data_IF_405500066837
#
_entry.id   IF_405500066837
#
_cell.length_a   1.000
_cell.length_b   1.000
_cell.length_c   1.000
_cell.angle_alpha   90.00
_cell.angle_beta   90.00
_cell.angle_gamma   90.00
#
_symmetry.space_group_name_H-M   'P 1'
#
loop_
_entity.id
_entity.type
_entity.pdbx_description
1 polymer ?
#
# COMPACT_ATOMS: atom_id res chain seq x y z
N UNK A 1 -43.94 -16.46 -40.64
CA UNK A 1 -42.83 -17.24 -38.97
C UNK A 1 -41.59 -16.22 -39.14
N UNK A 2 -40.86 -16.11 -40.38
CA UNK A 2 -40.19 -14.73 -40.37
C UNK A 2 -39.80 -13.69 -39.75
N UNK A 3 -40.72 -13.26 -39.84
CA UNK A 3 -41.38 -11.46 -38.55
C UNK A 3 -40.65 -12.11 -37.34
N UNK A 4 -41.17 -13.37 -37.14
CA UNK A 4 -40.70 -12.99 -35.73
C UNK A 4 -39.75 -13.94 -35.28
N UNK A 5 -38.93 -14.43 -36.38
CA UNK A 5 -37.73 -14.69 -36.26
C UNK A 5 -36.41 -13.51 -36.07
N UNK A 6 -36.85 -12.86 -36.74
CA UNK A 6 -36.55 -11.35 -36.89
C UNK A 6 -35.83 -10.40 -35.91
N UNK A 7 -36.93 -10.27 -35.37
CA UNK A 7 -37.22 -8.89 -34.21
C UNK A 7 -36.51 -10.04 -33.13
N UNK A 8 -36.42 -11.57 -32.52
CA UNK A 8 -35.98 -11.93 -31.70
C UNK A 8 -34.21 -12.15 -31.68
N UNK A 9 -33.68 -12.14 -33.09
CA UNK A 9 -32.14 -12.56 -33.55
C UNK A 9 -32.16 -11.19 -33.11
N UNK A 10 -32.66 -9.62 -33.11
CA UNK A 10 -32.32 -9.25 -32.46
C UNK A 10 -32.18 -8.35 -31.40
N UNK A 11 -33.10 -9.09 -30.66
CA UNK A 11 -32.93 -8.73 -29.33
C UNK A 11 -31.72 -9.01 -28.70
N UNK A 12 -31.70 -10.62 -29.43
CA UNK A 12 -30.38 -11.42 -28.60
C UNK A 12 -28.58 -10.65 -28.97
N UNK A 13 -29.01 -9.97 -29.83
CA UNK A 13 -28.02 -9.71 -30.59
C UNK A 13 -27.05 -8.11 -30.04
N UNK A 14 -28.91 -7.62 -29.33
CA UNK A 14 -28.33 -6.05 -28.58
C UNK A 14 -28.18 -7.06 -27.14
N UNK A 15 -28.67 -7.95 -26.43
CA UNK A 15 -28.35 -8.38 -25.33
C UNK A 15 -27.18 -8.64 -25.18
N UNK A 16 -26.46 -9.27 -26.32
CA UNK A 16 -25.03 -9.79 -25.99
C UNK A 16 -24.13 -8.95 -26.16
N UNK A 17 -24.45 -7.69 -27.20
CA UNK A 17 -23.61 -6.15 -27.30
C UNK A 17 -23.72 -5.30 -25.82
N UNK A 18 -25.01 -5.89 -25.69
CA UNK A 18 -24.80 -5.16 -23.44
C UNK A 18 -24.22 -5.24 -23.24
N UNK A 19 -24.53 -7.03 -22.90
CA UNK A 19 -23.56 -7.90 -21.85
C UNK A 19 -22.10 -7.50 -22.04
N UNK A 20 -21.37 -7.83 -23.44
CA UNK A 20 -20.08 -7.35 -23.57
C UNK A 20 -19.62 -5.86 -23.19
N UNK A 21 -20.35 -5.10 -23.22
CA UNK A 21 -20.43 -3.58 -22.79
C UNK A 21 -19.99 -3.54 -21.52
N UNK A 22 -21.07 -4.24 -20.71
CA UNK A 22 -20.76 -4.03 -19.07
C UNK A 22 -19.75 -4.66 -18.76
N UNK A 23 -19.29 -6.39 -19.32
CA UNK A 23 -18.06 -6.57 -18.70
C UNK A 23 -16.87 -5.80 -19.15
N UNK A 24 -16.67 -5.80 -20.60
CA UNK A 24 -15.70 -4.18 -20.86
C UNK A 24 -15.41 -3.41 -19.80
N UNK A 25 -17.07 -2.76 -19.12
CA UNK A 25 -16.77 -1.35 -17.98
C UNK A 25 -16.39 -2.44 -16.90
N UNK A 26 -16.79 -3.56 -16.51
CA UNK A 26 -16.40 -4.28 -15.18
C UNK A 26 -14.74 -4.22 -15.77
N UNK A 27 -14.65 -4.71 -16.31
CA UNK A 27 -13.06 -5.11 -16.48
C UNK A 27 -12.28 -3.93 -16.35
N UNK A 28 -12.93 -2.96 -16.80
CA UNK A 28 -11.50 -1.70 -16.81
C UNK A 28 -12.10 -0.87 -15.56
N UNK A 29 -13.07 -0.55 -14.78
CA UNK A 29 -12.96 -0.63 -13.60
C UNK A 29 -12.41 -1.28 -12.62
N UNK A 30 -12.31 -2.58 -12.77
CA UNK A 30 -11.41 -3.54 -11.81
C UNK A 30 -10.07 -3.27 -11.75
N UNK A 31 -9.62 -3.14 -13.64
CA UNK A 31 -8.09 -2.42 -13.55
C UNK A 31 -7.84 -1.21 -13.18
N UNK A 32 -8.97 -0.14 -13.32
CA UNK A 32 -8.47 1.13 -12.62
C UNK A 32 -8.26 0.98 -10.71
N UNK A 33 -8.98 -0.17 -10.17
CA UNK A 33 -8.97 -0.59 -8.68
C UNK A 33 -7.77 -0.83 -8.46
N UNK A 34 -7.40 -2.05 -9.26
CA UNK A 34 -5.91 -2.90 -9.09
C UNK A 34 -4.82 -1.68 -9.08
N UNK A 35 -4.71 -0.99 -10.01
CA UNK A 35 -3.46 0.12 -10.20
C UNK A 35 -3.64 1.07 -8.96
N UNK A 36 -4.63 1.25 -8.52
CA UNK A 36 -4.91 1.88 -7.50
C UNK A 36 -4.61 1.28 -6.07
N UNK A 37 -5.18 0.08 -6.47
CA UNK A 37 -3.97 -0.18 -4.64
C UNK A 37 -2.65 -0.90 -4.80
N UNK A 38 -2.39 -1.53 -5.72
CA UNK A 38 -0.92 -1.34 -6.68
C UNK A 38 0.07 -0.02 -6.39
N UNK A 39 -1.05 1.24 -6.44
CA UNK A 39 -0.17 2.32 -5.95
C UNK A 39 -0.01 2.79 -4.69
N UNK A 40 -1.33 2.55 -4.04
CA UNK A 40 -1.50 2.55 -3.05
C UNK A 40 -0.31 1.68 -1.50
N UNK A 41 -0.58 0.12 -1.90
CA UNK A 41 0.81 -0.72 -1.40
C UNK A 41 1.91 -0.14 -1.73
N UNK A 42 2.32 0.28 -2.84
CA UNK A 42 3.42 0.97 -3.14
C UNK A 42 3.84 2.48 -2.02
N UNK A 43 3.30 2.46 -1.70
CA UNK A 43 3.40 3.81 -0.80
C UNK A 43 3.56 3.94 0.41
N UNK A 44 2.76 2.23 0.99
CA UNK A 44 2.51 1.87 2.16
C UNK A 44 3.82 1.36 2.31
N UNK A 45 4.94 0.49 1.19
CA UNK A 45 5.89 -0.31 1.43
C UNK A 45 6.92 0.89 1.43
N UNK A 46 6.56 2.48 0.74
CA UNK A 46 8.04 2.85 1.12
C UNK A 46 7.88 3.89 2.56
N UNK A 47 6.30 4.17 3.26
CA UNK A 47 6.11 4.62 4.40
C UNK A 47 6.88 3.81 5.01
N UNK A 48 7.14 2.28 4.92
CA UNK A 48 7.37 1.07 6.16
C UNK A 48 8.71 1.77 5.94
N UNK A 49 9.52 1.38 5.06
CA UNK A 49 10.66 1.68 4.66
C UNK A 49 11.53 3.15 5.39
N UNK A 50 10.84 4.11 5.32
CA UNK A 50 10.96 5.45 5.78
C UNK A 50 10.77 5.31 7.51
N UNK A 51 9.82 4.97 8.00
CA UNK A 51 9.81 4.61 9.41
C UNK A 51 10.64 3.74 10.11
N UNK A 52 11.20 2.75 9.35
CA UNK A 52 11.99 1.62 9.72
C UNK A 52 13.63 2.53 9.69
N UNK A 53 13.77 3.27 9.23
CA UNK A 53 14.80 4.02 9.04
C UNK A 53 15.06 4.46 10.12
N UNK A 54 14.04 5.58 10.52
CA UNK A 54 13.90 6.39 11.43
C UNK A 54 13.74 5.84 12.57
N UNK A 55 13.66 4.50 13.13
CA UNK A 55 13.37 4.06 14.58
C UNK A 55 14.83 3.55 14.43
N UNK A 56 15.37 3.12 13.16
CA UNK A 56 17.05 2.67 13.43
C UNK A 56 17.61 3.95 13.92
N UNK A 57 17.60 5.17 13.36
CA UNK A 57 18.40 6.25 13.84
C UNK A 57 18.10 6.79 15.56
N UNK A 58 16.79 6.15 15.95
CA UNK A 58 16.31 6.12 17.21
C UNK A 58 17.05 5.76 17.80
N UNK A 59 16.80 4.29 17.80
CA UNK A 59 17.40 3.63 18.56
C UNK A 59 19.15 3.55 18.98
N UNK A 60 19.94 3.78 17.51
CA UNK A 60 21.02 4.75 17.58
C UNK A 60 21.62 5.73 17.90
N UNK A 61 20.74 6.28 18.31
CA UNK A 61 20.92 7.88 19.12
C UNK A 61 20.70 7.59 20.69
N UNK A 62 19.61 6.68 21.03
CA UNK A 62 19.10 6.03 22.25
C UNK A 62 20.27 5.26 22.88
N UNK A 63 21.01 4.14 22.33
CA UNK A 63 22.22 3.47 22.71
C UNK A 63 23.47 4.48 22.60
N UNK A 64 23.70 5.86 21.91
CA UNK A 64 24.89 7.05 22.01
C UNK A 64 24.43 7.74 23.61
N UNK A 65 23.27 7.86 23.77
CA UNK A 65 22.96 8.66 25.01
C UNK A 65 23.04 7.61 26.32
N UNK A 66 22.65 6.62 25.98
CA UNK A 66 23.14 6.11 27.18
C UNK A 66 24.70 5.28 27.23
N UNK A 67 24.97 5.00 26.70
CA UNK A 67 26.38 4.74 26.91
C UNK A 67 27.67 6.34 27.14
N UNK A 68 26.81 7.22 26.98
CA UNK A 68 27.46 8.70 27.10
C UNK A 68 26.77 9.06 28.71
N UNK A 69 25.80 8.73 29.09
CA UNK A 69 25.54 8.66 30.82
C UNK A 69 25.78 7.36 31.53
N UNK A 70 25.92 6.26 31.13
CA UNK A 70 27.16 5.41 31.62
C UNK A 70 28.32 6.02 31.73
N UNK A 71 29.18 6.46 30.78
CA UNK A 71 30.71 7.30 31.39
C UNK A 71 30.58 8.64 32.42
N UNK A 72 29.14 8.79 31.98
CA UNK A 72 29.35 10.09 32.90
C UNK A 72 29.15 9.86 34.03
N UNK A 73 28.12 8.80 34.77
CA UNK A 73 28.25 8.29 35.88
C UNK A 73 29.17 7.77 36.84
N UNK A 74 30.11 6.86 35.96
CA UNK A 74 31.40 6.15 36.39
C UNK A 74 32.26 7.26 36.46
N UNK A 75 32.11 8.41 35.68
CA UNK A 75 33.11 9.49 36.05
C UNK A 75 32.82 10.48 37.32
N UNK A 76 31.81 10.61 37.64
CA UNK A 76 31.28 11.05 38.66
C UNK A 76 31.28 10.27 40.06
N UNK A 77 31.33 8.73 40.09
CA UNK A 77 31.45 8.06 41.21
C UNK A 77 32.71 7.53 41.35
N UNK A 78 33.52 8.01 39.99
CA UNK A 78 34.92 8.05 40.48
C UNK A 78 35.48 9.41 41.01
N UNK A 79 34.81 10.45 41.14
CA UNK A 79 35.29 11.75 41.60
C UNK A 79 35.09 11.41 43.20
N UNK A 80 33.83 11.15 43.36
CA UNK A 80 33.12 10.94 44.87
C UNK A 80 33.77 9.66 46.07
N UNK A 81 34.95 8.82 45.20
CA UNK A 81 35.30 7.50 45.79
C UNK A 81 36.75 8.91 46.60
N UNK A 82 37.12 10.28 45.57
CA UNK A 82 38.36 10.37 46.04
C UNK A 82 38.24 11.20 47.26
#
# INVERSE_FOLDING_TARGET
>A
MLDLFAPQCANLEMAIADAEQRGDCALKDARAKLDELEGALHQAKEELARMLREYQELVSLKLALDMEIATYRKLLESEECR
#
